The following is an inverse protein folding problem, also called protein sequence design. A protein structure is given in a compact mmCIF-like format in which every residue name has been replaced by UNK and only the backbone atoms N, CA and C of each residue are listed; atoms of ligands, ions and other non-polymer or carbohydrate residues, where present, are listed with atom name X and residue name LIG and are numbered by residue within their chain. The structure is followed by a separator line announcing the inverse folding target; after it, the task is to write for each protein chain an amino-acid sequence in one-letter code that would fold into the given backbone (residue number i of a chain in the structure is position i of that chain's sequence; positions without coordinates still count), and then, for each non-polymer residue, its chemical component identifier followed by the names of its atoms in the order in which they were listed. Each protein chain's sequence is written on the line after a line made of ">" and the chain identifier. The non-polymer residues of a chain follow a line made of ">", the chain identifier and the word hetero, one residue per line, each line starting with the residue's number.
data_IF_881061446152
#
_entry.id   IF_881061446152
#
_cell.length_a   1.000
_cell.length_b   1.000
_cell.length_c   1.000
_cell.angle_alpha   90.00
_cell.angle_beta   90.00
_cell.angle_gamma   90.00
#
_symmetry.space_group_name_H-M   'P 1'
#
loop_
_entity.id
_entity.type
_entity.pdbx_description
1 polymer ?
#
# COMPACT_ATOMS: atom_id res chain seq x y z
N UNK A 1 4.78 57.19 -51.15
CA UNK A 1 3.83 56.32 -52.83
C UNK A 1 3.75 55.33 -52.30
N UNK A 2 3.09 54.11 -51.33
CA UNK A 2 2.08 53.84 -51.87
C UNK A 2 1.47 53.24 -52.88
N UNK A 3 1.33 51.74 -52.96
CA UNK A 3 0.32 51.08 -52.16
C UNK A 3 0.20 49.56 -53.40
N UNK A 4 0.28 48.58 -52.69
CA UNK A 4 -0.60 47.42 -53.30
C UNK A 4 -0.79 46.40 -52.36
N UNK A 5 -1.74 46.39 -51.36
CA UNK A 5 -3.31 45.73 -50.84
C UNK A 5 -4.28 45.92 -52.10
N UNK A 6 -5.27 45.37 -52.16
CA UNK A 6 -6.33 44.09 -51.47
C UNK A 6 -6.82 42.91 -52.38
N UNK A 7 -7.76 42.63 -52.16
CA UNK A 7 -8.84 42.94 -51.05
C UNK A 7 -9.41 41.95 -49.95
N UNK A 8 -10.68 42.32 -49.58
CA UNK A 8 -10.85 42.29 -48.49
C UNK A 8 -12.55 41.28 -48.52
N UNK A 9 -12.71 40.56 -47.48
CA UNK A 9 -14.45 40.00 -46.45
C UNK A 9 -15.39 39.94 -47.32
N UNK A 10 -16.56 38.98 -46.83
CA UNK A 10 -17.43 39.35 -45.34
C UNK A 10 -18.02 38.13 -44.99
N UNK A 11 -18.24 38.69 -43.42
CA UNK A 11 -19.10 37.77 -42.47
C UNK A 11 -20.78 38.86 -42.58
N UNK A 12 -21.46 38.79 -42.05
CA UNK A 12 -21.94 38.03 -40.68
C UNK A 12 -23.44 37.18 -40.82
N UNK A 13 -23.67 36.91 -39.39
CA UNK A 13 -24.98 36.17 -38.90
C UNK A 13 -25.84 34.79 -39.14
N UNK A 14 -26.51 34.34 -38.32
CA UNK A 14 -27.92 32.92 -38.67
C UNK A 14 -27.50 31.98 -37.79
N UNK A 15 -28.45 31.62 -36.37
CA UNK A 15 -28.34 30.87 -35.53
C UNK A 15 -29.57 29.44 -36.29
N UNK A 16 -29.34 28.89 -34.85
CA UNK A 16 -30.24 27.39 -35.30
C UNK A 16 -29.61 26.17 -34.46
N UNK A 17 -30.11 26.04 -33.37
CA UNK A 17 -30.48 24.81 -33.09
C UNK A 17 -31.88 24.36 -33.90
N UNK A 18 -31.52 23.01 -33.56
CA UNK A 18 -32.51 21.96 -33.45
C UNK A 18 -31.78 20.18 -33.36
N UNK A 19 -32.43 19.59 -33.44
CA UNK A 19 -33.71 18.71 -31.82
C UNK A 19 -32.98 17.25 -31.42
N UNK A 20 -33.33 16.90 -30.46
CA UNK A 20 -33.41 15.90 -29.89
C UNK A 20 -34.64 15.13 -30.43
N UNK A 21 -34.68 13.56 -30.99
CA UNK A 21 -35.34 12.61 -30.91
C UNK A 21 -35.68 11.24 -30.32
N UNK A 22 -35.82 11.05 -29.16
CA UNK A 22 -37.11 10.27 -28.57
C UNK A 22 -36.60 8.65 -29.22
N UNK A 23 -36.40 7.97 -28.02
CA UNK A 23 -37.30 6.58 -28.07
C UNK A 23 -36.81 4.96 -27.96
N UNK A 24 -37.20 4.33 -27.10
CA UNK A 24 -37.09 3.17 -26.40
C UNK A 24 -37.22 1.92 -27.14
N UNK A 25 -36.85 1.03 -27.46
CA UNK A 25 -37.31 -0.40 -28.11
C UNK A 25 -37.66 -0.99 -27.05
N UNK A 26 -39.12 -1.46 -27.26
CA UNK A 26 -40.05 -2.71 -26.58
C UNK A 26 -39.64 -3.38 -27.94
N UNK A 27 -39.14 -5.25 -27.12
CA UNK A 27 -39.21 -6.13 -28.42
C UNK A 27 -39.69 -7.42 -27.48
N UNK A 28 -40.04 -8.75 -27.90
CA UNK A 28 -41.72 -8.87 -26.96
C UNK A 28 -41.83 -10.53 -26.71
N UNK A 29 -42.71 -10.96 -26.08
CA UNK A 29 -43.12 -11.97 -25.54
C UNK A 29 -43.01 -13.67 -25.91
N UNK A 30 -42.40 -14.13 -24.91
CA UNK A 30 -42.64 -15.65 -25.13
C UNK A 30 -43.43 -15.93 -24.38
N UNK A 31 -44.50 -17.26 -23.92
CA UNK A 31 -45.45 -17.39 -22.35
C UNK A 31 -45.78 -18.73 -22.89
N UNK A 32 -45.94 -19.47 -21.83
CA UNK A 32 -47.06 -20.75 -21.55
C UNK A 32 -46.40 -21.43 -20.02
N UNK A 33 -47.56 -22.12 -19.24
CA UNK A 33 -48.55 -21.85 -18.78
C UNK A 33 -49.05 -22.02 -17.13
N UNK A 34 -49.53 -21.42 -16.49
CA UNK A 34 -49.76 -21.23 -15.11
C UNK A 34 -50.55 -22.53 -14.60
N UNK A 35 -50.04 -23.33 -13.53
CA UNK A 35 -50.97 -23.86 -12.45
C UNK A 35 -51.79 -23.14 -11.40
N UNK A 36 -52.82 -23.31 -11.27
CA UNK A 36 -53.08 -22.53 -9.59
C UNK A 36 -53.28 -23.82 -8.90
N UNK A 37 -53.66 -23.28 -7.35
CA UNK A 37 -53.69 -24.25 -6.44
C UNK A 37 -54.07 -22.94 -5.08
N UNK A 38 -54.89 -23.82 -4.20
CA UNK A 38 -56.11 -23.04 -3.91
C UNK A 38 -55.94 -22.26 -2.65
N UNK A 39 -57.15 -20.74 -2.43
CA UNK A 39 -57.59 -20.34 -1.64
C UNK A 39 -57.60 -20.79 -0.38
N UNK A 40 -57.10 -20.28 0.85
CA UNK A 40 -57.61 -20.74 1.95
C UNK A 40 -58.55 -19.58 2.91
N UNK A 41 -59.50 -19.79 3.36
CA UNK A 41 -60.08 -18.35 3.76
C UNK A 41 -59.56 -17.98 5.59
N UNK A 42 -60.07 -16.73 6.15
CA UNK A 42 -59.33 -16.55 7.39
C UNK A 42 -60.80 -17.08 8.20
N UNK A 43 -59.91 -17.23 9.96
CA UNK A 43 -60.42 -17.36 10.98
C UNK A 43 -59.96 -16.11 11.86
N UNK A 44 -61.30 -14.97 12.37
CA UNK A 44 -60.85 -13.99 13.58
C UNK A 44 -60.72 -14.52 14.76
N UNK A 45 -59.89 -14.19 15.42
CA UNK A 45 -60.31 -13.51 16.79
C UNK A 45 -60.57 -11.95 17.52
N UNK A 46 -60.97 -12.03 18.17
CA UNK A 46 -61.18 -10.75 18.76
C UNK A 46 -60.56 -9.93 19.96
N UNK A 47 -60.05 -8.99 20.23
CA UNK A 47 -59.34 -8.74 21.31
C UNK A 47 -58.83 -7.13 21.81
N UNK A 48 -60.06 -6.43 22.20
CA UNK A 48 -59.95 -5.22 23.23
C UNK A 48 -59.05 -4.25 22.62
N UNK A 49 -59.41 -2.70 22.44
CA UNK A 49 -58.38 -1.93 22.79
C UNK A 49 -57.70 -1.16 23.71
N UNK A 50 -56.84 -0.45 23.31
CA UNK A 50 -56.53 0.40 24.68
C UNK A 50 -55.56 1.77 23.77
N UNK A 51 -56.08 2.98 24.29
CA UNK A 51 -56.10 4.11 23.43
C UNK A 51 -54.34 4.77 23.57
N UNK A 52 -53.97 4.96 22.70
CA UNK A 52 -52.15 4.94 22.50
C UNK A 52 -51.82 6.53 23.22
N UNK A 53 -50.69 5.70 24.03
CA UNK A 53 -50.43 7.29 24.68
C UNK A 53 -49.13 7.85 24.03
N UNK A 54 -48.98 9.40 23.95
CA UNK A 54 -48.07 9.63 22.56
C UNK A 54 -46.87 9.72 23.68
N UNK A 55 -45.63 9.30 22.76
CA UNK A 55 -44.24 9.35 23.75
C UNK A 55 -43.58 10.25 22.50
N UNK A 56 -42.16 10.87 22.68
CA UNK A 56 -41.55 11.65 21.51
C UNK A 56 -41.12 11.05 20.63
N UNK A 57 -40.83 11.45 19.21
CA UNK A 57 -40.37 10.79 18.41
C UNK A 57 -39.01 10.52 18.38
N UNK A 58 -38.42 9.87 18.62
CA UNK A 58 -36.96 9.39 18.71
C UNK A 58 -36.24 9.99 17.20
N UNK A 59 -35.10 10.72 17.33
CA UNK A 59 -34.79 10.79 16.11
C UNK A 59 -33.93 9.53 15.23
N UNK A 60 -33.90 8.63 14.24
CA UNK A 60 -32.69 7.63 14.30
C UNK A 60 -31.86 8.00 13.80
N UNK A 61 -30.61 7.06 14.19
CA UNK A 61 -29.78 7.17 14.72
C UNK A 61 -29.03 7.26 13.51
N UNK A 62 -28.06 7.42 12.50
CA UNK A 62 -27.09 7.20 11.18
C UNK A 62 -26.70 6.00 11.47
N UNK A 63 -27.24 5.02 11.09
CA UNK A 63 -26.64 3.78 11.01
C UNK A 63 -25.10 3.51 9.46
N UNK A 64 -24.46 3.45 10.37
CA UNK A 64 -22.90 3.34 9.83
C UNK A 64 -23.00 2.13 8.81
N UNK A 65 -23.01 2.59 8.11
CA UNK A 65 -23.02 1.04 6.37
C UNK A 65 -21.86 0.25 7.32
N UNK A 66 -22.60 -1.19 6.72
CA UNK A 66 -21.50 -2.40 7.17
C UNK A 66 -19.93 -1.74 6.55
N UNK A 67 -18.78 -2.20 6.87
CA UNK A 67 -17.73 -2.18 6.30
C UNK A 67 -17.41 -2.39 4.85
N UNK A 68 -17.01 -2.73 3.65
CA UNK A 68 -17.42 -3.61 2.23
C UNK A 68 -16.97 -5.01 2.72
N UNK A 69 -17.78 -5.72 2.24
CA UNK A 69 -17.09 -7.03 2.35
C UNK A 69 -15.19 -7.06 1.53
N UNK A 70 -14.52 -7.88 2.45
CA UNK A 70 -13.09 -7.71 1.99
C UNK A 70 -13.35 -9.00 0.78
N UNK A 71 -13.14 -8.25 -0.29
CA UNK A 71 -12.93 -9.05 -1.17
C UNK A 71 -11.31 -9.59 -1.73
N UNK A 72 -11.12 -10.90 -1.55
CA UNK A 72 -10.05 -11.04 -1.69
C UNK A 72 -9.32 -10.76 -3.38
N UNK A 73 -7.80 -10.15 -3.21
CA UNK A 73 -6.88 -10.13 -3.81
C UNK A 73 -7.64 -10.78 -5.43
N UNK A 74 -7.64 -10.69 -6.03
CA UNK A 74 -7.75 -11.51 -7.72
C UNK A 74 -6.02 -11.02 -8.32
N UNK A 75 -5.98 -12.05 -8.93
CA UNK A 75 -4.69 -12.19 -9.39
C UNK A 75 -3.84 -11.02 -10.20
N UNK A 76 -4.37 -10.47 -10.93
CA UNK A 76 -4.21 -9.32 -11.48
C UNK A 76 -3.97 -7.91 -10.58
N UNK A 77 -4.26 -7.99 -9.42
CA UNK A 77 -4.33 -6.91 -8.14
C UNK A 77 -3.16 -7.26 -7.64
N UNK A 78 -2.97 -8.61 -7.49
CA UNK A 78 -2.05 -8.90 -6.65
C UNK A 78 -0.37 -8.61 -7.61
N UNK A 79 -0.48 -8.72 -9.18
CA UNK A 79 0.25 -8.79 -9.85
C UNK A 79 0.52 -6.67 -10.16
N UNK A 80 -0.49 -5.77 -10.01
CA UNK A 80 -0.29 -4.67 -10.17
C UNK A 80 -0.10 -3.85 -8.78
N UNK A 81 -0.15 -4.59 -7.74
CA UNK A 81 0.45 -4.42 -6.38
C UNK A 81 1.66 -4.15 -6.32
N UNK A 82 2.19 -5.65 -6.37
CA UNK A 82 3.75 -5.88 -6.71
C UNK A 82 4.87 -5.50 -7.57
N UNK A 83 3.93 -5.05 -8.38
CA UNK A 83 5.07 -4.11 -9.30
C UNK A 83 4.99 -2.76 -9.13
N UNK A 84 3.78 -2.34 -8.47
CA UNK A 84 3.78 -0.98 -7.96
C UNK A 84 4.12 -0.65 -6.59
N UNK A 85 4.86 -2.03 -5.82
CA UNK A 85 5.25 -1.48 -4.15
C UNK A 85 6.72 -1.35 -4.35
N UNK A 86 7.16 -0.92 -5.20
CA UNK A 86 8.34 -0.04 -5.44
C UNK A 86 8.41 1.53 -5.38
N UNK A 87 7.13 1.68 -6.31
CA UNK A 87 6.27 2.98 -6.90
C UNK A 87 6.02 3.30 -4.90
N UNK A 88 5.94 2.36 -4.23
CA UNK A 88 4.80 3.31 -3.04
C UNK A 88 6.37 3.27 -1.61
N UNK A 89 7.66 2.75 -2.01
CA UNK A 89 9.25 3.04 -0.86
C UNK A 89 9.29 4.15 -1.70
N UNK A 90 8.78 5.42 -1.80
CA UNK A 90 9.76 6.34 -2.70
C UNK A 90 10.60 7.03 -1.85
N UNK A 91 10.43 7.32 -0.75
CA UNK A 91 11.31 8.11 0.30
C UNK A 91 11.22 6.89 1.61
N UNK A 92 12.64 6.66 1.93
CA UNK A 92 13.08 6.44 2.84
C UNK A 92 14.42 7.81 3.51
N UNK A 93 13.24 8.39 4.10
CA UNK A 93 14.10 9.88 4.53
C UNK A 93 15.18 9.34 5.87
N UNK A 94 16.60 9.08 4.97
CA UNK A 94 17.62 8.66 6.37
C UNK A 94 17.80 10.44 6.87
N UNK A 95 17.34 10.43 8.16
CA UNK A 95 17.24 11.62 9.33
C UNK A 95 18.62 11.89 9.18
N UNK A 96 19.26 12.49 7.81
CA UNK A 96 20.99 12.46 8.08
C UNK A 96 21.86 13.77 8.78
N UNK A 97 21.07 14.12 10.06
CA UNK A 97 21.22 14.63 11.13
C UNK A 97 22.68 14.33 11.87
N UNK A 98 23.65 14.14 11.35
CA UNK A 98 24.83 14.19 11.98
C UNK A 98 25.59 12.82 11.54
N UNK A 99 26.42 12.59 10.42
CA UNK A 99 27.16 11.34 10.33
C UNK A 99 28.76 11.98 9.77
N UNK A 100 29.19 12.87 10.89
CA UNK A 100 30.40 13.33 11.30
C UNK A 100 31.21 12.75 12.23
N UNK A 101 31.94 11.32 11.83
CA UNK A 101 33.17 10.80 12.97
C UNK A 101 32.75 9.66 13.93
N UNK A 102 32.17 8.95 13.71
CA UNK A 102 31.63 7.34 14.19
C UNK A 102 32.80 6.01 13.61
N UNK A 103 32.42 5.78 14.78
CA UNK A 103 33.75 4.45 14.50
C UNK A 103 33.47 3.63 12.96
N UNK A 104 34.37 3.60 12.77
CA UNK A 104 34.97 2.70 10.98
C UNK A 104 33.57 1.63 10.99
N UNK A 105 32.97 1.48 10.56
CA UNK A 105 31.69 0.64 10.10
C UNK A 105 32.59 -0.83 9.93
N UNK A 106 32.16 -1.52 10.66
CA UNK A 106 33.15 -3.02 10.09
C UNK A 106 32.43 -4.06 9.02
N UNK A 107 31.14 -3.72 8.85
CA UNK A 107 29.73 -4.27 8.19
C UNK A 107 29.36 -3.86 7.24
N UNK A 108 28.67 -4.48 6.07
CA UNK A 108 28.24 -4.20 5.02
C UNK A 108 27.02 -4.79 4.54
N UNK A 109 26.11 -3.96 3.87
CA UNK A 109 24.79 -4.71 3.43
C UNK A 109 24.94 -4.92 2.40
N UNK A 110 24.33 -5.99 2.09
CA UNK A 110 24.65 -6.90 0.56
C UNK A 110 22.86 -7.36 0.26
N UNK A 111 22.81 -7.84 -1.43
CA UNK A 111 21.76 -8.31 -1.69
C UNK A 111 21.73 -9.82 -2.20
N UNK A 112 22.26 -10.90 -1.30
CA UNK A 112 22.24 -11.94 -2.08
C UNK A 112 20.95 -12.61 -3.42
N UNK A 113 21.78 -13.79 -3.84
CA UNK A 113 20.27 -14.07 -5.31
C UNK A 113 19.46 -14.50 -4.50
N UNK A 114 19.38 -15.10 -3.32
CA UNK A 114 17.92 -15.70 -2.75
C UNK A 114 18.01 -15.16 -1.01
N UNK A 115 16.94 -15.50 -0.31
CA UNK A 115 16.98 -15.17 1.22
C UNK A 115 15.92 -16.34 1.73
N UNK A 116 15.54 -16.58 2.63
CA UNK A 116 15.07 -17.33 3.67
C UNK A 116 15.24 -19.00 3.01
N UNK A 117 16.19 -19.12 3.34
CA UNK A 117 16.58 -20.78 2.14
C UNK A 117 15.87 -20.80 0.82
N UNK A 118 15.72 -19.65 0.42
CA UNK A 118 15.47 -19.69 -1.13
C UNK A 118 13.90 -19.39 -1.40
N UNK A 119 12.79 -19.10 -0.11
CA UNK A 119 11.45 -18.80 -0.66
C UNK A 119 11.52 -16.99 -0.90
N UNK A 120 12.63 -16.55 -0.85
CA UNK A 120 12.42 -15.29 -1.70
C UNK A 120 13.71 -15.23 -2.91
N UNK A 121 13.34 -15.11 -4.13
CA UNK A 121 14.43 -14.88 -4.99
C UNK A 121 14.37 -13.18 -5.64
N UNK A 122 15.93 -12.77 -5.63
CA UNK A 122 15.76 -11.36 -6.31
C UNK A 122 15.25 -10.90 -7.41
N UNK A 123 14.71 -10.09 -7.63
CA UNK A 123 14.30 -9.49 -8.78
C UNK A 123 15.23 -9.01 -9.79
N UNK A 124 15.31 -8.68 -10.97
CA UNK A 124 16.35 -8.47 -11.49
C UNK A 124 16.07 -6.85 -11.39
N UNK A 125 17.27 -5.83 -11.51
CA UNK A 125 17.30 -4.67 -11.71
C UNK A 125 16.85 -4.15 -12.68
N UNK A 126 15.88 -3.07 -12.20
CA UNK A 126 15.09 -2.61 -12.95
C UNK A 126 15.27 -0.58 -12.46
N UNK A 127 14.80 -0.22 -13.72
CA UNK A 127 14.92 1.57 -13.68
C UNK A 127 14.26 2.29 -12.20
N UNK A 128 12.96 1.64 -11.56
CA UNK A 128 12.80 1.62 -10.29
C UNK A 128 13.56 1.62 -9.62
N UNK A 129 13.86 0.36 -9.23
CA UNK A 129 15.11 -0.06 -8.77
C UNK A 129 16.13 0.90 -8.05
N UNK A 130 16.76 0.85 -9.55
CA UNK A 130 17.92 2.14 -9.88
C UNK A 130 17.46 3.69 -9.65
N UNK A 131 15.97 3.95 -9.52
CA UNK A 131 15.95 5.44 -9.08
C UNK A 131 15.82 5.11 -7.98
N UNK A 132 15.65 4.35 -7.39
CA UNK A 132 15.16 4.25 -5.40
C UNK A 132 16.28 4.49 -5.21
N UNK A 133 17.46 3.89 -5.57
CA UNK A 133 18.74 3.28 -5.18
C UNK A 133 19.47 4.66 -4.86
N UNK A 134 19.40 5.78 -6.43
CA UNK A 134 19.78 7.23 -6.89
C UNK A 134 19.13 7.80 -5.15
N UNK A 135 17.78 8.14 -5.19
CA UNK A 135 17.26 8.87 -4.02
C UNK A 135 17.87 8.87 -3.41
N UNK A 136 17.88 7.05 -2.40
CA UNK A 136 18.79 6.99 -1.39
C UNK A 136 19.88 7.20 -1.40
N UNK A 137 20.95 7.22 -2.21
CA UNK A 137 22.24 7.64 -2.40
C UNK A 137 22.22 9.40 -2.41
N UNK A 138 21.95 9.78 -2.53
CA UNK A 138 21.86 11.41 -2.67
C UNK A 138 21.67 11.77 -0.83
N UNK A 139 20.91 11.20 -0.29
CA UNK A 139 20.50 11.89 1.09
C UNK A 139 21.94 11.23 2.05
N UNK A 140 22.78 10.44 1.63
CA UNK A 140 23.46 9.84 1.94
C UNK A 140 24.99 10.67 1.78
N UNK A 141 25.73 10.57 2.90
CA UNK A 141 27.63 10.92 3.04
C UNK A 141 27.73 10.42 2.15
N UNK A 142 29.08 10.82 1.73
CA UNK A 142 30.07 10.74 0.75
C UNK A 142 30.87 9.28 0.42
N UNK A 143 30.55 8.77 1.68
CA UNK A 143 31.05 7.42 2.45
C UNK A 143 29.98 6.33 2.97
N UNK A 144 28.63 6.18 2.86
CA UNK A 144 27.29 5.87 2.59
C UNK A 144 27.40 5.18 1.22
N UNK A 145 27.14 3.86 1.25
CA UNK A 145 26.29 3.21 -0.21
C UNK A 145 25.13 2.63 -0.42
N UNK A 146 24.18 2.89 -0.68
CA UNK A 146 22.75 2.99 -0.50
C UNK A 146 22.33 1.36 -1.36
N UNK A 147 21.88 0.44 -0.71
CA UNK A 147 21.19 -0.34 -1.20
C UNK A 147 19.56 -0.91 -1.06
N UNK A 148 19.23 -1.23 -2.10
CA UNK A 148 18.24 -1.75 -3.29
C UNK A 148 17.49 -2.43 -3.26
N UNK A 149 16.95 -3.72 -3.16
CA UNK A 149 16.26 -4.53 -3.58
C UNK A 149 15.41 -5.43 -3.33
N UNK A 150 14.31 -5.74 -4.45
CA UNK A 150 13.03 -6.47 -4.22
C UNK A 150 13.01 -8.33 -4.57
N UNK A 151 12.51 -9.26 -3.62
CA UNK A 151 12.68 -10.83 -3.73
C UNK A 151 11.06 -10.65 -3.78
N UNK A 152 11.25 -11.49 -4.87
CA UNK A 152 9.68 -12.11 -5.02
C UNK A 152 9.67 -13.79 -4.64
N UNK A 153 8.50 -13.66 -3.41
CA UNK A 153 8.18 -15.31 -2.94
C UNK A 153 7.87 -16.09 -4.00
N UNK A 154 8.85 -17.31 -3.91
CA UNK A 154 8.93 -18.32 -5.04
C UNK A 154 8.81 -17.92 -6.27
N UNK A 155 9.31 -16.78 -6.73
CA UNK A 155 10.11 -16.36 -7.97
C UNK A 155 8.77 -15.61 -8.82
N UNK A 156 7.77 -15.29 -8.21
CA UNK A 156 6.38 -14.93 -9.00
C UNK A 156 6.36 -13.59 -7.96
N UNK A 157 5.45 -12.81 -9.16
CA UNK A 157 4.88 -10.93 -8.05
C UNK A 157 3.82 -11.67 -7.38
N UNK A 158 3.18 -12.65 -8.05
CA UNK A 158 1.72 -13.10 -7.76
C UNK A 158 1.47 -13.86 -6.19
N UNK A 159 2.82 -14.21 -5.75
CA UNK A 159 2.78 -14.43 -4.20
C UNK A 159 3.23 -13.48 -3.49
N UNK A 160 3.59 -11.83 -3.71
CA UNK A 160 4.38 -11.03 -2.88
C UNK A 160 5.52 -11.02 -3.22
N UNK A 161 6.36 -9.91 -2.73
CA UNK A 161 7.65 -9.47 -2.20
C UNK A 161 7.86 -9.16 -1.24
N UNK A 162 9.18 -9.39 -0.83
CA UNK A 162 9.96 -8.73 0.09
C UNK A 162 10.95 -7.29 -0.22
N UNK A 163 10.86 -6.80 0.08
CA UNK A 163 11.09 -4.93 -0.19
C UNK A 163 12.49 -4.72 0.82
N UNK A 164 13.80 -4.93 0.61
CA UNK A 164 14.70 -4.43 1.30
C UNK A 164 15.58 -2.94 1.18
N UNK A 165 15.26 -2.29 1.73
CA UNK A 165 15.74 -0.52 1.55
C UNK A 165 16.77 -0.14 2.13
N UNK A 166 18.42 0.27 1.88
CA UNK A 166 18.98 0.75 3.52
C UNK A 166 20.20 0.97 2.69
N UNK A 167 21.26 1.39 3.89
CA UNK A 167 22.25 1.89 3.45
C UNK A 167 23.47 1.00 4.53
N UNK A 168 24.73 1.20 3.83
CA UNK A 168 25.78 1.13 4.85
C UNK A 168 27.08 1.84 4.42
N UNK A 169 27.80 2.09 5.87
CA UNK A 169 28.96 2.52 5.94
C UNK A 169 29.30 3.10 7.17
N UNK A 170 30.02 4.39 7.41
CA UNK A 170 30.42 4.77 9.06
C UNK A 170 29.41 5.64 9.28
N UNK A 171 28.32 4.79 10.32
CA UNK A 171 27.00 5.25 10.95
C UNK A 171 27.36 5.62 12.17
N UNK A 172 27.08 7.48 11.98
CA UNK A 172 27.00 7.82 13.99
C UNK A 172 26.09 8.64 14.09
N UNK A 173 24.55 7.98 14.64
CA UNK A 173 23.97 8.36 14.84
C UNK A 173 22.79 7.86 15.87
N UNK A 174 22.12 7.90 16.37
CA UNK A 174 21.35 6.87 17.65
C UNK A 174 20.77 6.33 16.54
N UNK A 175 20.80 4.60 17.04
CA UNK A 175 20.25 3.20 16.44
C UNK A 175 18.71 3.32 16.44
N UNK A 176 18.23 3.97 17.52
CA UNK A 176 16.56 4.05 17.69
C UNK A 176 15.98 5.72 16.69
N UNK A 177 16.29 6.54 17.11
CA UNK A 177 15.92 7.61 16.17
C UNK A 177 15.89 7.11 14.62
N UNK A 178 17.05 6.31 14.00
CA UNK A 178 17.74 6.02 12.91
C UNK A 178 16.27 5.35 12.66
N UNK A 179 15.72 4.37 13.58
CA UNK A 179 15.29 2.89 12.90
C UNK A 179 13.47 3.64 12.65
N UNK A 180 13.32 4.62 14.01
CA UNK A 180 12.20 5.69 13.72
C UNK A 180 12.20 6.23 12.45
N UNK A 181 13.13 7.17 12.28
CA UNK A 181 12.94 8.14 11.22
C UNK A 181 13.19 6.92 9.97
N UNK A 182 13.87 5.98 9.77
CA UNK A 182 13.41 5.51 8.05
C UNK A 182 11.80 4.53 8.46
N UNK A 183 11.53 4.24 8.84
CA UNK A 183 10.01 4.11 9.37
C UNK A 183 9.32 5.02 8.78
N UNK A 184 9.21 5.89 9.55
CA UNK A 184 8.50 7.30 9.42
C UNK A 184 8.56 8.04 8.18
N UNK A 185 9.73 7.61 7.30
CA UNK A 185 10.16 8.23 5.89
C UNK A 185 9.41 7.00 4.95
N UNK A 186 9.10 5.61 5.58
CA UNK A 186 8.55 5.00 4.69
C UNK A 186 6.92 5.56 4.48
N UNK A 187 6.52 6.02 5.97
CA UNK A 187 5.23 6.26 5.60
C UNK A 187 4.84 7.42 4.93
N UNK A 188 5.56 8.82 4.77
CA UNK A 188 5.57 10.16 4.34
C UNK A 188 5.64 9.60 3.16
N UNK A 189 6.60 8.85 2.23
CA UNK A 189 6.81 8.48 1.14
C UNK A 189 5.68 7.63 0.15
N UNK A 190 4.37 7.44 0.61
CA UNK A 190 3.44 6.36 0.15
C UNK A 190 1.85 7.60 0.47
N UNK A 191 1.57 8.55 0.04
CA UNK A 191 0.44 9.14 0.32
C UNK A 191 -0.85 8.50 0.21
N UNK A 192 -1.61 8.68 1.78
CA UNK A 192 -3.18 7.98 1.87
C UNK A 192 -2.53 6.87 2.52
N UNK A 193 -0.81 6.24 2.81
CA UNK A 193 -1.13 5.34 3.78
C UNK A 193 -1.82 5.62 5.35
N UNK A 194 -1.37 4.56 6.11
CA UNK A 194 -1.97 4.90 7.45
C UNK A 194 -1.36 4.03 8.48
N UNK A 195 -0.50 4.36 9.47
CA UNK A 195 0.17 3.72 10.77
C UNK A 195 -1.27 2.86 11.41
N UNK A 196 -1.17 1.83 11.44
CA UNK A 196 -2.50 1.28 12.17
C UNK A 196 -1.96 0.21 13.27
N UNK A 197 -0.81 -0.06 13.49
CA UNK A 197 -0.07 -0.68 14.48
C UNK A 197 1.21 0.03 14.95
N UNK A 198 1.19 0.56 16.11
CA UNK A 198 2.47 1.66 16.30
C UNK A 198 3.81 0.61 16.26
N UNK A 199 4.66 1.85 15.95
CA UNK A 199 5.73 0.49 16.20
C UNK A 199 6.22 -0.14 17.51
N UNK A 200 6.54 -1.06 17.53
CA UNK A 200 6.99 -1.35 18.66
C UNK A 200 8.18 -2.27 18.43
N UNK A 201 9.37 -2.49 19.37
CA UNK A 201 10.41 -2.80 19.43
C UNK A 201 10.85 -4.56 19.68
N UNK A 202 11.51 -5.27 18.69
CA UNK A 202 11.91 -6.63 19.31
C UNK A 202 13.26 -7.29 19.17
N UNK A 203 13.93 -7.67 20.41
CA UNK A 203 15.13 -8.15 20.39
C UNK A 203 15.05 -9.50 19.82
N UNK A 204 16.24 -9.57 18.58
CA UNK A 204 15.93 -10.36 17.69
C UNK A 204 17.78 -10.80 17.52
N UNK A 205 18.52 -12.23 18.26
CA UNK A 205 19.81 -12.27 18.22
C UNK A 205 20.58 -10.95 18.32
N UNK A 206 20.47 -10.56 19.41
CA UNK A 206 21.30 -9.42 19.92
C UNK A 206 20.70 -8.01 19.20
N UNK A 207 20.50 -8.04 17.91
CA UNK A 207 19.87 -6.76 17.80
C UNK A 207 18.39 -6.58 18.25
N UNK A 208 17.89 -5.09 17.94
CA UNK A 208 16.86 -4.76 17.86
C UNK A 208 16.23 -4.20 16.76
N UNK A 209 15.09 -4.63 16.72
CA UNK A 209 14.49 -4.33 15.19
C UNK A 209 13.12 -3.48 15.40
N UNK A 210 13.11 -2.27 15.38
CA UNK A 210 11.79 -1.52 15.41
C UNK A 210 10.77 -2.03 14.50
N UNK A 211 9.63 -2.41 14.69
CA UNK A 211 8.47 -2.92 13.40
C UNK A 211 7.45 -2.32 13.34
N UNK A 212 6.43 -1.82 12.44
CA UNK A 212 5.20 -1.15 12.71
C UNK A 212 4.27 -1.56 11.12
N UNK A 213 3.06 -1.83 11.69
CA UNK A 213 2.13 -2.24 10.54
C UNK A 213 1.80 -0.88 9.50
N UNK A 214 1.98 -0.84 8.68
CA UNK A 214 1.14 0.12 7.54
C UNK A 214 0.06 -0.18 6.58
N UNK A 215 -1.44 0.26 6.81
CA UNK A 215 -2.51 0.06 6.16
C UNK A 215 -2.04 1.05 4.73
N UNK A 216 -1.72 0.41 3.25
CA UNK A 216 -1.28 1.52 1.93
C UNK A 216 -3.00 1.96 2.21
N UNK A 217 -2.52 3.82 1.77
CA UNK A 217 -3.43 4.27 0.89
C UNK A 217 -4.35 3.28 -0.07
N UNK A 218 -5.23 4.44 -1.18
CA UNK A 218 -6.28 4.66 -2.26
C UNK A 218 -5.63 3.83 -3.45
N UNK A 219 -6.26 2.71 -4.07
CA UNK A 219 -5.50 2.47 -5.11
C UNK A 219 -5.09 0.72 -4.76
N UNK A 220 -4.29 0.95 -3.54
CA UNK A 220 -4.09 -0.52 -3.47
C UNK A 220 -5.12 -1.37 -2.28
N UNK A 221 -6.28 -1.51 -2.40
CA UNK A 221 -6.96 -2.28 -2.24
C UNK A 221 -6.93 -2.93 -0.06
N UNK A 222 -6.98 -2.23 0.33
CA UNK A 222 -7.06 -2.69 1.74
C UNK A 222 -5.72 -3.61 2.34
N UNK A 223 -4.55 -3.21 1.87
CA UNK A 223 -3.26 -4.14 2.20
C UNK A 223 -2.45 -3.88 3.37
N UNK A 224 -2.70 -4.17 3.86
CA UNK A 224 -1.29 -4.37 5.18
C UNK A 224 -0.28 -4.62 5.53
N UNK A 225 0.88 -3.85 5.32
CA UNK A 225 2.09 -4.19 5.18
C UNK A 225 3.03 -3.93 6.53
N UNK A 226 3.71 -4.82 6.79
CA UNK A 226 4.25 -5.08 7.86
C UNK A 226 5.97 -4.40 7.58
N UNK A 227 6.33 -3.62 8.53
CA UNK A 227 8.06 -2.84 8.32
C UNK A 227 8.47 -3.37 9.11
N UNK A 228 9.47 -3.48 9.05
CA UNK A 228 10.62 -3.19 10.04
C UNK A 228 12.00 -2.55 10.03
N UNK A 229 12.44 -1.59 10.86
CA UNK A 229 13.77 -1.47 10.97
C UNK A 229 14.96 -1.70 11.74
N UNK A 230 15.90 -2.18 11.15
CA UNK A 230 17.34 -1.77 12.20
C UNK A 230 18.17 -0.76 11.86
N UNK A 231 18.94 -0.55 12.48
CA UNK A 231 20.19 0.38 12.75
C UNK A 231 21.63 -0.06 13.74
N UNK A 232 22.23 -0.01 13.13
CA UNK A 232 23.79 -0.31 14.08
C UNK A 232 24.65 0.74 13.32
N UNK A 233 25.97 0.38 13.69
CA UNK A 233 26.72 1.76 13.50
C UNK A 233 27.92 1.20 11.98
N UNK A 234 27.21 0.25 11.45
CA UNK A 234 27.79 -0.34 10.13
C UNK A 234 26.46 -0.14 8.81
N UNK A 235 25.59 -0.48 9.15
CA UNK A 235 24.52 -0.80 8.47
C UNK A 235 22.93 -0.44 9.05
N UNK A 236 21.88 0.34 8.21
CA UNK A 236 20.67 0.28 8.41
C UNK A 236 19.95 -0.32 7.56
N UNK A 237 18.33 -0.59 7.57
CA UNK A 237 17.57 -0.87 6.65
C UNK A 237 16.26 -0.69 7.15
N UNK A 238 15.36 -0.82 6.07
CA UNK A 238 13.89 -1.07 6.02
C UNK A 238 13.75 -2.61 5.40
N UNK A 239 12.89 -2.57 6.17
CA UNK A 239 12.34 -4.32 5.17
C UNK A 239 10.88 -4.33 5.59
N UNK A 240 10.34 -4.29 4.31
CA UNK A 240 8.90 -4.11 4.30
C UNK A 240 8.14 -5.68 3.24
N UNK A 241 7.15 -5.89 3.30
CA UNK A 241 6.42 -6.98 2.58
C UNK A 241 5.22 -6.67 2.59
N UNK A 242 5.22 -6.87 1.03
CA UNK A 242 3.86 -7.17 0.17
C UNK A 242 3.00 -8.18 0.08
N UNK A 243 2.14 -8.88 0.22
CA UNK A 243 1.48 -9.78 0.66
C UNK A 243 0.17 -10.19 0.15
N UNK A 244 -0.58 -10.68 -0.62
CA UNK A 244 -2.38 -11.35 -0.57
C UNK A 244 -2.26 -11.54 0.33
N UNK A 245 -1.65 -12.43 1.24
CA UNK A 245 -2.01 -12.54 2.25
C UNK A 245 -2.27 -12.08 3.89
N UNK A 246 -1.81 -10.67 2.99
CA UNK A 246 -2.34 -9.58 4.63
C UNK A 246 -3.27 -8.48 3.73
N UNK A 247 -4.26 -9.16 4.44
CA UNK A 247 -5.46 -8.45 3.87
C UNK A 247 -6.31 -8.26 5.20
N UNK A 248 -5.62 -7.93 6.28
CA UNK A 248 -6.13 -7.65 7.81
C UNK A 248 -4.99 -7.25 8.65
N UNK A 249 -5.62 -6.34 9.64
CA UNK A 249 -4.70 -6.14 10.69
C UNK A 249 -4.12 -7.18 11.26
N UNK A 250 -5.23 -8.68 11.48
CA UNK A 250 -4.88 -9.37 12.43
C UNK A 250 -4.31 -10.58 11.33
N UNK A 251 -4.29 -10.22 10.13
CA UNK A 251 -3.75 -11.23 9.68
C UNK A 251 -1.89 -11.05 9.23
N UNK A 252 -1.62 -10.05 9.84
CA UNK A 252 0.03 -10.02 10.32
C UNK A 252 0.63 -10.02 11.53
N UNK A 253 1.29 -10.73 12.15
CA UNK A 253 1.71 -10.95 13.23
C UNK A 253 3.82 -10.42 13.33
N UNK A 254 3.58 -9.08 13.74
CA UNK A 254 4.81 -8.29 13.60
C UNK A 254 5.96 -9.23 14.81
N UNK A 255 5.61 -9.70 15.53
CA UNK A 255 6.49 -10.95 16.33
C UNK A 255 7.20 -11.84 15.34
N UNK A 256 6.31 -12.98 14.81
CA UNK A 256 6.51 -13.43 13.93
C UNK A 256 7.86 -13.06 12.24
N UNK A 257 6.73 -11.30 12.13
CA UNK A 257 7.19 -10.75 10.85
C UNK A 257 8.92 -10.38 12.05
N UNK A 258 9.14 -9.95 12.72
CA UNK A 258 10.28 -9.61 13.24
C UNK A 258 11.59 -10.48 13.42
N UNK A 259 10.95 -11.75 13.61
CA UNK A 259 11.74 -12.63 13.44
C UNK A 259 12.23 -13.19 12.06
N UNK A 260 11.29 -13.09 10.68
CA UNK A 260 11.43 -13.30 9.71
C UNK A 260 12.77 -12.24 9.58
N UNK A 261 13.00 -10.58 9.71
CA UNK A 261 13.44 -10.19 9.45
C UNK A 261 14.88 -10.15 9.93
N UNK A 262 14.91 -10.82 11.44
CA UNK A 262 15.90 -11.10 11.85
C UNK A 262 17.39 -12.23 10.84
N UNK A 263 16.39 -13.26 10.33
CA UNK A 263 16.84 -13.58 9.46
C UNK A 263 17.73 -13.43 8.28
N UNK A 264 16.68 -12.41 7.31
CA UNK A 264 16.96 -11.20 6.36
C UNK A 264 18.25 -10.42 6.80
N UNK A 265 18.07 -9.83 8.17
CA UNK A 265 19.42 -9.51 8.85
C UNK A 265 20.66 -10.03 8.63
N UNK A 266 20.47 -11.42 8.89
CA UNK A 266 22.20 -12.45 8.95
C UNK A 266 22.25 -12.55 7.69
N UNK A 267 21.23 -12.87 6.65
CA UNK A 267 21.46 -13.34 5.05
C UNK A 267 22.16 -12.10 4.43
N UNK A 268 22.04 -10.85 4.40
CA UNK A 268 22.21 -9.75 4.11
C UNK A 268 23.33 -8.99 4.54
N UNK A 269 23.86 -8.62 5.87
CA UNK A 269 24.90 -8.02 6.62
C UNK A 269 26.11 -8.94 6.51
N UNK A 270 27.40 -8.45 6.23
CA UNK A 270 28.42 -9.24 5.98
C UNK A 270 29.50 -8.78 6.63
N UNK A 271 31.11 -9.38 6.93
CA UNK A 271 31.96 -8.26 7.19
C UNK A 271 32.31 -7.58 5.88
N UNK A 272 33.17 -6.44 6.09
CA UNK A 272 33.29 -5.30 5.22
C UNK A 272 34.42 -5.65 4.87
#
# INVERSE_FOLDING_TARGET
>A
MSHNQPPPSPGPYGGGQPPNPYGAPQQPGYGYPPQGQPHVPPQGQPGYGYPPQGGPAGQPWPQTPPPPPSRGLGKGAVIGIVAGSLAVLTVVGLGVAALLGGPEGTEKLTTPQSLLGGDYERAEDSAQLEQQRNILQDELPSDGTAVVAQYLKGGSIEKGALILSGAWGDIDSDPEDMRKDALDGMVQGQPGSQVVQEQTDYEINGDTLSCQLVKAGQGLANMYMPACAWADNSTMAVVAVVSADYTSEDSVDLKEFSETVGQVKQETVKPK
#
